data_IF_318329336664
#
_entry.id   IF_318329336664
#
_cell.length_a   1.000
_cell.length_b   1.000
_cell.length_c   1.000
_cell.angle_alpha   90.00
_cell.angle_beta   90.00
_cell.angle_gamma   90.00
#
_symmetry.space_group_name_H-M   'P 1'
#
loop_
_entity.id
_entity.type
_entity.pdbx_description
1 polymer ?
#
# COMPACT_ATOMS: atom_id res chain seq x y z
N UNK A 1 1.49 7.71 -11.12
CA UNK A 1 0.96 8.06 -12.68
C UNK A 1 1.83 8.81 -13.29
N UNK A 2 2.48 10.13 -13.01
CA UNK A 2 3.23 10.69 -13.39
C UNK A 2 4.48 10.18 -13.95
N UNK A 3 4.96 9.41 -13.14
CA UNK A 3 6.01 8.55 -13.37
C UNK A 3 5.42 7.60 -14.41
N UNK A 4 4.64 6.87 -14.72
CA UNK A 4 4.06 6.12 -16.03
C UNK A 4 3.84 6.96 -17.01
N UNK A 5 3.62 7.79 -16.63
CA UNK A 5 3.57 9.22 -18.19
C UNK A 5 5.13 9.52 -18.64
N UNK A 6 5.46 10.03 -17.95
CA UNK A 6 7.20 9.92 -17.85
C UNK A 6 7.64 9.07 -18.75
N UNK A 7 7.57 7.97 -17.71
CA UNK A 7 8.26 6.51 -18.60
C UNK A 7 8.05 5.90 -20.26
N UNK A 8 8.96 5.97 -20.80
CA UNK A 8 8.86 5.40 -22.33
C UNK A 8 9.72 4.35 -22.63
N UNK A 9 9.84 4.32 -24.15
CA UNK A 9 10.46 3.28 -24.73
C UNK A 9 12.34 3.11 -24.44
N UNK A 10 12.50 4.15 -23.93
CA UNK A 10 13.88 4.86 -23.84
C UNK A 10 14.15 4.96 -22.56
N UNK A 11 13.40 4.78 -21.29
CA UNK A 11 13.87 4.27 -19.83
C UNK A 11 14.52 3.59 -19.64
N UNK A 12 15.75 3.43 -19.08
CA UNK A 12 16.55 2.50 -18.56
C UNK A 12 16.42 1.56 -17.55
N UNK A 13 15.70 0.35 -17.23
CA UNK A 13 16.00 -0.46 -16.15
C UNK A 13 16.54 -1.73 -16.02
N UNK A 14 16.53 -2.43 -14.55
CA UNK A 14 17.39 -3.56 -14.48
C UNK A 14 16.79 -4.58 -14.73
N UNK A 15 17.73 -5.60 -13.97
CA UNK A 15 16.94 -7.10 -14.46
C UNK A 15 15.75 -7.22 -13.52
N UNK A 16 15.31 -7.30 -12.88
CA UNK A 16 14.32 -7.49 -12.03
C UNK A 16 13.27 -6.32 -12.13
N UNK A 17 13.25 -5.40 -12.79
CA UNK A 17 12.31 -4.24 -13.47
C UNK A 17 12.47 -3.03 -12.91
N UNK A 18 13.61 -2.76 -11.72
CA UNK A 18 14.07 -1.37 -11.31
C UNK A 18 14.63 -0.41 -12.03
N UNK A 19 14.04 0.71 -11.65
CA UNK A 19 14.82 1.77 -12.24
C UNK A 19 16.68 1.93 -11.76
N UNK A 20 17.00 2.14 -13.05
CA UNK A 20 18.40 1.97 -12.94
C UNK A 20 19.14 3.36 -11.73
N UNK A 21 20.29 3.55 -10.69
CA UNK A 21 20.65 4.72 -10.49
C UNK A 21 20.45 6.14 -11.35
N UNK A 22 20.91 6.21 -12.78
CA UNK A 22 20.76 6.80 -13.56
C UNK A 22 19.75 7.82 -13.80
N UNK A 23 18.80 7.24 -13.96
CA UNK A 23 17.37 7.40 -13.74
C UNK A 23 16.59 8.27 -12.75
N UNK A 24 17.14 7.55 -11.41
CA UNK A 24 16.38 8.06 -10.75
C UNK A 24 16.22 9.75 -10.17
N UNK A 25 17.34 10.60 -10.52
CA UNK A 25 16.93 11.87 -10.43
C UNK A 25 16.04 12.52 -11.09
N UNK A 26 15.95 11.63 -12.71
CA UNK A 26 15.13 12.42 -13.65
C UNK A 26 13.75 11.83 -13.36
N UNK A 27 13.68 10.93 -12.47
CA UNK A 27 12.16 10.25 -12.00
C UNK A 27 11.62 11.28 -11.13
N UNK A 28 12.38 11.37 -10.04
CA UNK A 28 12.29 12.48 -9.00
C UNK A 28 11.74 13.82 -9.61
N UNK A 29 12.78 14.80 -9.92
CA UNK A 29 12.00 15.59 -11.17
C UNK A 29 10.86 15.55 -11.66
N UNK A 30 10.27 14.03 -12.25
CA UNK A 30 9.23 14.02 -12.99
C UNK A 30 7.73 14.13 -11.92
N UNK A 31 8.16 13.16 -10.30
CA UNK A 31 7.23 13.42 -9.17
C UNK A 31 7.01 14.68 -8.86
N UNK A 32 8.13 15.53 -8.80
CA UNK A 32 7.96 17.47 -8.43
C UNK A 32 8.79 17.08 -6.82
N UNK A 33 9.47 15.72 -7.18
CA UNK A 33 10.44 15.74 -5.73
C UNK A 33 12.20 16.37 -5.37
N UNK A 34 12.27 17.76 -6.69
CA UNK A 34 13.27 18.22 -6.85
C UNK A 34 13.21 19.23 -5.33
N UNK A 35 14.23 19.17 -4.35
CA UNK A 35 14.66 19.94 -3.63
C UNK A 35 14.52 21.46 -3.22
N UNK A 36 12.96 22.06 -4.25
CA UNK A 36 12.55 23.04 -3.95
C UNK A 36 11.32 23.68 -3.78
N UNK A 37 10.64 22.42 -3.70
CA UNK A 37 8.81 22.32 -3.69
C UNK A 37 8.55 21.91 -2.53
N UNK A 38 9.30 20.73 -2.01
CA UNK A 38 8.66 19.77 -0.86
C UNK A 38 9.16 20.32 0.73
N UNK A 39 10.30 21.55 0.68
CA UNK A 39 10.47 21.92 2.24
C UNK A 39 11.84 21.42 2.34
N UNK A 40 12.22 22.34 3.62
CA UNK A 40 13.56 21.67 4.28
C UNK A 40 13.94 20.87 4.78
N UNK A 41 12.87 19.66 4.42
CA UNK A 41 12.71 18.28 5.43
C UNK A 41 13.52 17.13 4.82
N UNK A 42 13.86 17.80 3.02
CA UNK A 42 14.49 16.15 2.23
C UNK A 42 15.75 16.52 2.36
N UNK A 43 16.55 15.27 2.83
CA UNK A 43 17.78 15.39 2.71
C UNK A 43 18.45 15.02 0.96
N UNK A 44 19.72 15.39 1.19
CA UNK A 44 20.36 14.72 -0.72
C UNK A 44 20.33 13.41 -0.75
N UNK A 45 19.05 13.07 -1.60
CA UNK A 45 19.05 11.47 -2.28
C UNK A 45 17.29 11.31 -1.30
N UNK A 46 16.96 11.46 -0.77
CA UNK A 46 15.65 11.00 -0.29
C UNK A 46 14.44 11.29 -1.85
N UNK A 47 14.25 12.26 -2.51
CA UNK A 47 13.42 12.61 -3.65
C UNK A 47 13.62 10.98 -4.74
N UNK A 48 15.04 10.39 -4.67
CA UNK A 48 15.98 8.93 -5.66
C UNK A 48 14.95 7.69 -5.09
N UNK A 49 15.48 7.92 -3.60
CA UNK A 49 14.80 6.89 -3.05
C UNK A 49 12.85 6.92 -2.91
N UNK A 50 12.62 7.79 -2.99
CA UNK A 50 10.70 8.15 -3.19
C UNK A 50 10.62 7.75 -4.48
N UNK A 51 11.28 8.02 -5.40
CA UNK A 51 11.06 7.33 -7.45
C UNK A 51 11.16 6.27 -7.66
N UNK A 52 12.21 5.40 -6.60
CA UNK A 52 12.32 4.12 -6.74
C UNK A 52 11.45 3.51 -6.06
N UNK A 53 10.86 3.63 -5.09
CA UNK A 53 9.54 3.04 -4.38
C UNK A 53 8.55 3.18 -5.38
N UNK A 54 8.13 4.67 -5.62
CA UNK A 54 7.02 5.00 -6.52
C UNK A 54 7.24 3.90 -8.23
N UNK A 55 8.30 3.77 -8.36
CA UNK A 55 8.38 2.88 -9.89
C UNK A 55 7.80 1.91 -8.95
N UNK A 56 8.35 0.77 -7.99
CA UNK A 56 7.78 -0.03 -7.78
C UNK A 56 6.07 -0.49 -7.70
N UNK A 57 5.68 0.66 -7.09
CA UNK A 57 4.36 0.37 -7.11
C UNK A 57 3.85 0.82 -8.04
N UNK A 58 4.64 1.21 -9.38
CA UNK A 58 4.05 1.45 -10.72
C UNK A 58 4.34 0.07 -11.22
N UNK A 59 5.13 -0.67 -11.00
CA UNK A 59 5.40 -1.84 -11.87
C UNK A 59 4.40 -2.74 -11.15
N UNK A 60 3.97 -2.72 -10.18
CA UNK A 60 3.12 -3.75 -9.45
C UNK A 60 1.95 -3.33 -9.55
N UNK A 61 1.33 -2.13 -9.50
CA UNK A 61 -0.34 -1.89 -10.22
C UNK A 61 -0.44 -2.05 -11.64
N UNK A 62 0.72 -2.58 -12.43
CA UNK A 62 0.44 -2.64 -13.70
C UNK A 62 0.45 -1.17 -14.30
N UNK A 63 0.81 -0.27 -13.93
CA UNK A 63 0.77 1.25 -14.16
C UNK A 63 2.01 1.38 -15.50
N UNK A 64 3.17 0.84 -15.49
CA UNK A 64 4.24 0.23 -16.05
C UNK A 64 4.58 -1.05 -16.52
N UNK A 65 4.73 -1.46 -17.60
CA UNK A 65 4.85 -2.56 -17.76
C UNK A 65 6.34 -3.20 -18.67
N UNK A 66 6.87 -3.83 -18.03
CA UNK A 66 8.46 -3.98 -18.10
C UNK A 66 9.25 -5.91 -19.15
N UNK A 67 9.35 -5.22 -20.00
CA UNK A 67 9.68 -6.52 -20.91
C UNK A 67 10.92 -6.79 -21.07
N UNK A 68 11.42 -7.72 -20.13
CA UNK A 68 12.86 -8.56 -20.21
C UNK A 68 13.31 -8.42 -21.58
N UNK A 69 14.88 -8.40 -22.00
CA UNK A 69 15.06 -8.47 -23.24
C UNK A 69 15.36 -10.00 -23.65
N UNK A 70 15.58 -10.71 -23.10
CA UNK A 70 15.55 -12.34 -23.02
C UNK A 70 14.24 -13.17 -23.38
N UNK A 71 12.87 -12.50 -23.18
CA UNK A 71 11.73 -13.12 -23.44
C UNK A 71 11.75 -13.75 -25.02
N UNK A 72 12.44 -12.67 -25.75
CA UNK A 72 12.10 -13.27 -27.31
C UNK A 72 13.13 -14.15 -27.83
N UNK A 73 13.59 -14.70 -27.33
CA UNK A 73 14.95 -15.68 -27.98
C UNK A 73 14.96 -17.63 -28.41
N UNK A 74 13.47 -17.40 -27.33
CA UNK A 74 14.01 -19.03 -27.14
C UNK A 74 13.30 -20.45 -27.36
N UNK A 75 12.31 -20.32 -28.45
CA UNK A 75 11.57 -21.31 -28.87
C UNK A 75 11.63 -21.38 -30.70
N UNK A 76 12.79 -22.31 -30.93
CA UNK A 76 12.59 -22.95 -32.27
C UNK A 76 13.67 -24.24 -31.95
N UNK A 77 13.45 -25.08 -31.04
CA UNK A 77 13.62 -26.41 -31.06
C UNK A 77 13.14 -27.16 -32.00
N UNK A 78 13.97 -27.27 -33.20
CA UNK A 78 13.42 -28.18 -34.18
C UNK A 78 13.98 -29.69 -34.05
N UNK A 79 13.38 -30.44 -33.32
CA UNK A 79 14.12 -31.36 -33.34
C UNK A 79 13.76 -33.03 -34.32
N UNK A 80 14.40 -33.11 -35.01
CA UNK A 80 14.16 -34.98 -35.13
C UNK A 80 13.97 -35.30 -36.71
N UNK A 81 14.84 -35.21 -38.02
CA UNK A 81 15.00 -35.75 -38.99
C UNK A 81 16.26 -36.69 -38.99
N UNK A 82 16.18 -37.87 -38.75
CA UNK A 82 17.15 -38.88 -38.79
C UNK A 82 18.28 -38.92 -39.89
N UNK A 83 19.25 -39.82 -39.78
CA UNK A 83 20.39 -39.63 -40.26
C UNK A 83 20.38 -40.61 -41.71
N UNK A 84 20.99 -40.64 -42.94
CA UNK A 84 21.57 -41.63 -43.73
C UNK A 84 22.53 -40.93 -44.70
N UNK A 85 23.99 -41.67 -45.04
CA UNK A 85 25.07 -41.45 -45.00
C UNK A 85 25.70 -42.02 -46.70
N UNK A 86 26.77 -40.98 -46.36
CA UNK A 86 27.71 -41.16 -47.29
C UNK A 86 28.16 -40.56 -48.96
N UNK A 87 28.52 -40.09 -49.40
CA UNK A 87 29.62 -40.34 -50.16
C UNK A 87 30.32 -39.01 -50.71
N UNK A 88 31.81 -38.86 -50.99
CA UNK A 88 32.94 -38.21 -51.84
C UNK A 88 32.51 -37.00 -52.43
N UNK A 89 33.85 -35.91 -52.08
CA UNK A 89 35.00 -35.78 -53.31
C UNK A 89 35.99 -35.19 -52.73
N UNK A 90 37.03 -35.24 -53.18
CA UNK A 90 38.58 -34.65 -52.93
C UNK A 90 38.34 -33.10 -53.86
N UNK A 91 39.37 -32.75 -52.70
CA UNK A 91 39.57 -31.19 -53.07
C UNK A 91 40.22 -30.47 -52.03
N UNK A 92 42.05 -30.75 -52.43
CA UNK A 92 42.71 -30.17 -51.47
C UNK A 92 42.80 -28.36 -52.02
N UNK A 93 43.17 -27.34 -50.89
CA UNK A 93 43.61 -26.50 -50.85
C UNK A 93 44.38 -26.02 -49.97
N UNK A 94 45.49 -25.12 -50.06
CA UNK A 94 46.28 -24.44 -48.93
C UNK A 94 46.75 -22.96 -48.29
N UNK A 95 46.24 -22.78 -46.98
CA UNK A 95 46.92 -21.91 -46.27
C UNK A 95 46.29 -20.27 -46.66
N UNK A 96 46.46 -19.40 -45.89
CA UNK A 96 47.30 -19.07 -44.54
C UNK A 96 45.83 -18.18 -43.62
N UNK A 97 46.42 -18.37 -42.13
CA UNK A 97 46.55 -16.84 -41.04
C UNK A 97 45.99 -15.89 -41.75
N UNK A 98 44.64 -15.38 -40.55
CA UNK A 98 44.35 -13.65 -40.36
C UNK A 98 43.24 -13.90 -39.08
N UNK A 99 43.69 -13.06 -37.83
CA UNK A 99 42.95 -12.23 -37.13
C UNK A 99 41.81 -12.55 -36.23
N UNK A 100 42.16 -12.40 -35.10
CA UNK A 100 41.56 -12.06 -34.07
C UNK A 100 39.75 -11.88 -33.87
N UNK A 101 39.19 -12.47 -33.65
CA UNK A 101 37.92 -12.81 -33.09
C UNK A 101 38.35 -12.20 -31.59
N UNK A 102 38.50 -10.82 -31.51
CA UNK A 102 38.43 -10.36 -30.25
C UNK A 102 36.89 -10.80 -29.89
N UNK A 103 36.77 -11.36 -28.69
CA UNK A 103 35.13 -11.45 -27.75
C UNK A 103 35.46 -10.29 -27.11
N UNK A 104 35.15 -9.36 -27.89
CA UNK A 104 34.16 -8.47 -27.35
C UNK A 104 32.64 -8.84 -26.88
N UNK A 105 32.96 -9.04 -25.58
CA UNK A 105 31.58 -8.93 -24.87
C UNK A 105 31.20 -7.72 -24.89
N UNK A 106 30.09 -7.49 -25.50
CA UNK A 106 29.40 -6.10 -25.33
C UNK A 106 29.11 -6.68 -23.92
N UNK A 107 28.93 -6.14 -22.85
CA UNK A 107 28.58 -5.95 -21.97
C UNK A 107 27.19 -4.75 -22.99
N UNK A 108 26.41 -4.72 -23.28
CA UNK A 108 25.72 -3.99 -23.98
C UNK A 108 24.33 -4.36 -22.62
N UNK A 109 24.78 -3.56 -21.58
CA UNK A 109 23.41 -3.06 -20.54
C UNK A 109 21.90 -4.10 -20.96
N UNK A 110 22.15 -5.07 -20.76
CA UNK A 110 20.65 -5.91 -20.55
C UNK A 110 19.34 -5.24 -20.16
N UNK A 111 19.17 -3.76 -20.45
CA UNK A 111 18.26 -3.09 -20.42
C UNK A 111 17.21 -3.21 -20.83
N UNK A 112 15.75 -3.81 -19.74
CA UNK A 112 14.50 -3.53 -19.95
C UNK A 112 13.79 -2.98 -20.83
N UNK A 113 13.16 -3.26 -22.12
CA UNK A 113 11.96 -2.16 -22.52
C UNK A 113 10.97 -2.04 -21.17
N UNK A 114 10.93 -0.40 -20.90
CA UNK A 114 9.51 -0.20 -20.80
C UNK A 114 8.34 0.58 -21.33
N UNK A 115 7.22 0.12 -21.15
CA UNK A 115 6.06 0.53 -21.69
C UNK A 115 4.71 0.82 -20.83
N UNK A 116 3.92 1.85 -21.28
CA UNK A 116 2.89 2.41 -20.85
C UNK A 116 2.46 1.04 -20.05
N UNK A 117 1.69 0.27 -19.41
CA UNK A 117 0.98 -0.33 -18.68
C UNK A 117 -0.68 -0.43 -18.92
N UNK A 118 -1.49 -1.34 -19.27
CA UNK A 118 -2.85 -1.10 -18.98
C UNK A 118 -3.32 -0.54 -18.63
N UNK A 119 -3.23 -0.58 -17.31
CA UNK A 119 -4.10 0.01 -16.23
C UNK A 119 -3.71 1.51 -16.39
N UNK A 120 -2.19 2.15 -17.30
CA UNK A 120 -2.55 3.93 -17.14
C UNK A 120 -3.42 4.38 -18.17
N UNK A 121 -4.21 3.61 -18.72
CA UNK A 121 -5.04 3.97 -20.26
C UNK A 121 -6.23 4.08 -19.28
N UNK A 122 -6.65 3.21 -18.50
CA UNK A 122 -7.74 3.57 -17.18
C UNK A 122 -7.61 4.66 -16.57
N UNK A 123 -6.58 4.84 -15.92
CA UNK A 123 -6.96 5.89 -15.33
C UNK A 123 -6.61 7.61 -15.78
N UNK A 124 -6.18 7.10 -17.38
CA UNK A 124 -6.28 8.94 -17.68
C UNK A 124 -7.27 8.84 -18.71
N UNK A 125 -8.72 7.85 -18.42
CA UNK A 125 -9.83 8.34 -19.83
C UNK A 125 -10.60 7.06 -19.51
N UNK A 126 -10.65 6.43 -18.34
CA UNK A 126 -11.16 5.65 -17.61
C UNK A 126 -12.45 6.40 -16.97
N UNK A 127 -14.00 5.74 -16.92
CA UNK A 127 -14.52 6.61 -15.82
C UNK A 127 -14.21 5.94 -14.30
N UNK A 128 -14.54 6.95 -13.60
CA UNK A 128 -14.24 6.75 -12.03
C UNK A 128 -14.42 5.34 -11.55
N UNK A 129 -15.32 4.93 -11.83
CA UNK A 129 -15.72 3.31 -11.68
C UNK A 129 -14.84 2.84 -11.99
N UNK A 130 -14.22 2.75 -12.82
CA UNK A 130 -13.15 1.79 -13.50
C UNK A 130 -11.44 1.88 -12.70
N UNK A 131 -11.59 2.88 -11.85
CA UNK A 131 -10.14 3.27 -11.24
C UNK A 131 -10.43 2.49 -9.51
N UNK A 132 -11.77 2.66 -9.25
CA UNK A 132 -11.61 2.00 -7.61
C UNK A 132 -11.17 0.48 -7.58
N UNK A 133 -11.28 -0.28 -8.28
CA UNK A 133 -10.28 -1.65 -7.97
C UNK A 133 -8.60 -1.83 -8.38
N UNK A 134 -8.38 -0.71 -9.62
CA UNK A 134 -6.90 -0.61 -8.93
C UNK A 134 -6.66 0.08 -8.16
N UNK A 135 -7.27 1.27 -7.24
CA UNK A 135 -7.23 1.41 -5.92
C UNK A 135 -7.04 0.56 -5.09
N UNK A 136 -8.05 -0.46 -5.10
CA UNK A 136 -8.03 -1.39 -3.95
C UNK A 136 -6.77 -1.83 -3.99
N UNK A 137 -6.50 -2.60 -5.07
CA UNK A 137 -5.55 -3.37 -5.14
C UNK A 137 -4.25 -2.74 -4.95
N UNK A 138 -3.82 -1.17 -4.88
CA UNK A 138 -3.22 -0.09 -4.16
C UNK A 138 -2.94 -0.43 -3.21
N UNK A 139 -4.38 -0.33 -2.12
CA UNK A 139 -4.97 -0.48 -0.91
C UNK A 139 -4.53 -1.47 -0.34
N UNK A 140 -4.49 -2.79 -0.87
CA UNK A 140 -4.00 -4.30 -0.56
C UNK A 140 -2.09 -3.98 -0.33
N UNK A 141 -1.68 -3.58 -1.15
CA UNK A 141 -0.02 -3.82 -0.91
C UNK A 141 0.15 -2.52 -0.07
N UNK A 142 -0.55 -0.68 0.67
CA UNK A 142 -0.14 -0.19 1.37
C UNK A 142 -0.81 -0.92 2.89
N UNK A 143 -1.63 -1.68 2.91
CA UNK A 143 -2.50 -2.68 3.90
C UNK A 143 -1.27 -3.50 4.51
N UNK A 144 -0.51 -4.33 3.85
CA UNK A 144 0.43 -4.99 3.90
C UNK A 144 1.74 -4.51 4.32
N UNK A 145 1.69 -3.12 3.92
CA UNK A 145 3.03 -2.42 4.44
C UNK A 145 2.96 -1.96 5.75
N UNK A 146 1.96 -1.18 6.27
CA UNK A 146 0.92 -1.29 7.28
C UNK A 146 1.26 -2.21 8.37
N UNK A 147 1.09 -3.50 8.21
CA UNK A 147 1.26 -4.43 9.09
C UNK A 147 2.43 -4.78 9.08
N UNK A 148 3.34 -4.92 8.64
CA UNK A 148 4.67 -5.25 8.41
C UNK A 148 5.73 -4.77 9.86
N UNK A 149 6.21 -5.59 10.32
CA UNK A 149 7.14 -4.44 12.04
C UNK A 149 8.32 -4.04 11.50
N UNK A 150 7.90 -2.87 12.12
CA UNK A 150 9.17 -1.88 11.92
C UNK A 150 10.22 -2.56 12.57
N UNK A 151 11.45 -2.30 11.79
CA UNK A 151 12.91 -2.68 12.01
C UNK A 151 14.04 -2.04 12.66
N UNK A 152 14.36 -1.45 13.67
CA UNK A 152 14.78 -0.08 13.89
C UNK A 152 16.24 -0.77 14.06
N UNK A 153 16.79 -1.74 14.37
CA UNK A 153 18.08 -2.30 13.80
C UNK A 153 17.89 -3.99 13.05
N UNK A 154 18.19 -3.73 11.73
CA UNK A 154 17.73 -4.58 11.16
C UNK A 154 19.22 -6.05 10.78
N UNK A 155 20.41 -5.65 11.74
CA UNK A 155 21.67 -6.58 12.07
C UNK A 155 20.98 -7.35 13.57
N UNK A 156 20.35 -6.54 13.81
CA UNK A 156 20.06 -7.66 15.26
C UNK A 156 19.11 -8.47 14.84
N UNK A 157 18.19 -8.89 13.67
CA UNK A 157 17.17 -9.90 13.17
C UNK A 157 17.65 -10.68 12.07
N UNK A 158 19.16 -9.71 11.34
CA UNK A 158 19.74 -10.58 10.56
C UNK A 158 20.07 -12.38 11.38
N UNK A 159 19.67 -13.44 10.80
CA UNK A 159 20.39 -14.57 11.19
C UNK A 159 21.76 -14.82 10.06
N UNK A 160 22.87 -15.70 10.53
CA UNK A 160 23.93 -16.16 10.68
C UNK A 160 23.85 -16.46 8.79
N UNK A 161 22.93 -16.88 7.95
CA UNK A 161 23.05 -17.55 6.88
C UNK A 161 22.22 -15.90 6.15
N UNK A 162 21.83 -14.68 6.35
CA UNK A 162 21.58 -13.43 5.69
C UNK A 162 19.71 -13.26 5.74
N UNK A 163 19.34 -13.84 6.55
CA UNK A 163 17.71 -13.67 5.94
C UNK A 163 16.96 -13.04 7.56
N UNK A 164 16.05 -12.59 7.55
CA UNK A 164 15.39 -11.57 8.74
C UNK A 164 14.73 -12.74 8.61
N UNK A 165 14.85 -13.33 10.59
CA UNK A 165 14.79 -14.03 11.55
C UNK A 165 13.20 -13.50 11.86
N UNK A 166 11.83 -13.60 11.22
CA UNK A 166 10.58 -13.60 11.89
C UNK A 166 10.15 -13.69 12.56
N UNK A 167 10.92 -14.91 12.77
CA UNK A 167 10.36 -16.19 14.37
C UNK A 167 10.95 -15.44 15.37
N UNK A 168 12.30 -14.85 15.74
CA UNK A 168 13.19 -14.09 16.96
C UNK A 168 11.93 -12.32 17.51
N UNK A 169 11.03 -12.47 15.94
CA UNK A 169 10.38 -11.17 16.32
C UNK A 169 9.25 -10.88 16.85
N UNK A 170 8.49 -12.31 17.55
CA UNK A 170 7.29 -12.47 17.96
C UNK A 170 6.12 -11.75 17.27
N UNK A 171 6.44 -11.47 15.99
CA UNK A 171 5.77 -11.07 14.73
C UNK A 171 5.00 -12.15 14.02
N UNK A 172 2.89 -11.62 14.52
CA UNK A 172 2.07 -12.69 13.55
C UNK A 172 1.55 -11.69 12.84
N UNK A 173 1.63 -12.38 11.55
CA UNK A 173 1.54 -11.31 10.35
C UNK A 173 -0.34 -11.42 10.26
N UNK A 174 -0.88 -12.67 10.44
CA UNK A 174 -2.16 -12.94 10.68
C UNK A 174 -2.81 -12.14 11.31
N UNK A 175 -2.49 -11.97 12.93
CA UNK A 175 -2.89 -11.49 13.93
C UNK A 175 -2.92 -9.66 14.17
N UNK A 176 -2.02 -9.34 13.07
CA UNK A 176 -1.75 -7.68 12.92
C UNK A 176 -2.78 -7.68 12.11
N UNK A 177 -3.14 -8.19 10.66
CA UNK A 177 -3.63 -8.06 9.70
C UNK A 177 -5.38 -7.95 10.79
N UNK A 178 -5.71 -9.17 11.39
CA UNK A 178 -7.20 -9.34 11.56
C UNK A 178 -7.52 -7.54 12.85
N UNK A 179 -6.22 -7.34 13.88
CA UNK A 179 -6.41 -6.11 14.52
C UNK A 179 -6.92 -4.91 13.72
N UNK A 180 -5.85 -4.55 12.80
CA UNK A 180 -5.95 -3.50 12.39
C UNK A 180 -7.70 -3.16 11.05
N UNK A 181 -7.60 -4.82 10.20
CA UNK A 181 -9.45 -5.01 9.78
C UNK A 181 -10.20 -4.40 10.57
N UNK A 182 -10.07 -5.24 12.05
CA UNK A 182 -10.81 -4.85 13.10
C UNK A 182 -11.10 -3.38 13.31
N UNK A 183 -9.95 -2.65 13.53
CA UNK A 183 -9.89 -1.39 13.98
C UNK A 183 -10.89 -0.21 12.82
N UNK A 184 -10.35 -0.56 11.43
CA UNK A 184 -10.79 0.06 9.97
C UNK A 184 -12.60 -0.62 10.18
N UNK A 185 -12.98 -1.39 10.38
CA UNK A 185 -14.59 -2.15 10.25
C UNK A 185 -14.94 -1.23 11.53
N UNK A 186 -14.33 -1.33 13.03
CA UNK A 186 -15.05 -0.82 14.12
C UNK A 186 -15.15 0.89 13.56
N UNK A 187 -14.41 1.59 12.78
CA UNK A 187 -14.43 3.06 12.70
C UNK A 187 -15.70 3.27 11.62
N UNK A 188 -15.67 2.00 10.55
CA UNK A 188 -16.49 2.59 9.56
C UNK A 188 -18.09 2.34 9.87
N UNK A 189 -18.38 1.37 11.00
CA UNK A 189 -19.57 1.51 12.09
C UNK A 189 -19.72 2.74 12.73
N UNK A 190 -18.46 3.29 13.49
CA UNK A 190 -19.35 4.36 14.13
C UNK A 190 -19.44 5.48 12.85
N UNK A 191 -18.76 5.49 11.75
CA UNK A 191 -19.15 6.64 10.72
C UNK A 191 -20.28 6.54 10.29
N UNK A 192 -20.90 5.29 10.23
CA UNK A 192 -22.43 4.33 9.58
C UNK A 192 -23.32 5.46 10.45
N UNK A 193 -22.99 4.96 12.12
CA UNK A 193 -23.94 5.13 13.05
C UNK A 193 -24.16 6.64 12.79
N UNK A 194 -23.36 7.49 13.03
CA UNK A 194 -23.27 8.90 12.98
C UNK A 194 -23.77 9.51 11.71
N UNK A 195 -24.28 8.67 11.22
CA UNK A 195 -25.70 9.37 9.67
C UNK A 195 -24.60 9.45 8.38
N UNK A 196 -23.26 9.19 8.06
CA UNK A 196 -22.40 9.91 7.61
C UNK A 196 -22.30 11.48 7.68
N UNK A 197 -22.09 11.83 8.57
CA UNK A 197 -21.86 13.22 9.26
C UNK A 197 -20.83 13.67 9.38
N UNK A 198 -19.98 14.26 8.41
CA UNK A 198 -18.64 14.08 8.16
C UNK A 198 -17.67 14.69 9.10
N UNK A 199 -18.11 15.20 10.38
CA UNK A 199 -17.45 15.80 11.47
C UNK A 199 -16.63 15.44 12.84
N UNK A 200 -17.34 13.96 13.27
CA UNK A 200 -15.91 13.43 14.52
C UNK A 200 -15.01 12.89 13.74
N UNK A 201 -13.68 13.29 14.21
CA UNK A 201 -13.05 12.63 13.93
C UNK A 201 -12.80 11.96 15.13
N UNK A 202 -12.35 10.74 15.20
CA UNK A 202 -12.34 9.70 16.35
C UNK A 202 -11.20 10.02 16.52
N UNK A 203 -10.41 9.92 18.14
CA UNK A 203 -9.46 9.68 18.59
C UNK A 203 -8.86 8.37 18.95
N UNK A 204 -7.21 8.51 18.73
CA UNK A 204 -7.00 6.69 18.70
C UNK A 204 -7.28 6.13 19.77
N UNK A 205 -6.75 6.85 21.57
CA UNK A 205 -7.11 6.11 22.39
C UNK A 205 -8.68 5.78 23.20
N UNK A 206 -9.67 6.44 22.20
CA UNK A 206 -11.05 5.98 21.90
C UNK A 206 -11.06 4.76 21.16
N UNK A 207 -10.69 4.62 19.59
CA UNK A 207 -10.38 3.24 19.22
C UNK A 207 -9.70 2.44 19.70
N UNK A 208 -8.68 2.26 20.36
CA UNK A 208 -8.08 1.45 20.94
C UNK A 208 -8.51 0.86 21.77
N UNK A 209 -9.17 1.78 22.81
CA UNK A 209 -10.39 1.17 23.72
C UNK A 209 -10.95 0.47 23.55
N UNK A 210 -11.70 0.74 22.15
CA UNK A 210 -12.98 0.02 21.57
C UNK A 210 -12.50 -1.14 21.16
N UNK A 211 -11.45 -1.61 21.01
CA UNK A 211 -10.70 -3.07 20.28
C UNK A 211 -10.33 -3.83 21.53
N UNK A 212 -9.76 -3.23 22.93
CA UNK A 212 -8.91 -4.03 23.88
C UNK A 212 -9.99 -4.00 24.92
N UNK A 213 -10.70 -3.52 25.03
CA UNK A 213 -11.35 -3.17 26.49
C UNK A 213 -12.91 -3.70 26.20
N UNK A 214 -13.40 -5.24 27.54
CA UNK A 214 -14.10 -5.93 27.16
C UNK A 214 -15.29 -5.00 27.52
N UNK A 215 -16.78 -5.68 27.02
CA UNK A 215 -17.49 -4.22 27.03
C UNK A 215 -18.57 -4.34 28.33
N UNK A 216 -18.26 -5.85 29.21
CA UNK A 216 -18.52 -6.27 30.47
C UNK A 216 -17.77 -5.88 31.13
N UNK A 217 -16.74 -4.82 31.41
CA UNK A 217 -15.47 -4.66 31.92
C UNK A 217 -15.67 -3.48 33.15
N UNK A 218 -15.55 -3.60 34.06
CA UNK A 218 -16.00 -2.14 34.85
C UNK A 218 -14.67 -0.69 34.35
N UNK A 219 -13.29 -1.09 35.69
CA UNK A 219 -12.28 0.08 35.27
C UNK A 219 -11.56 -0.76 34.46
N UNK A 220 -10.81 -0.39 33.34
CA UNK A 220 -9.79 -1.10 32.85
C UNK A 220 -8.54 -1.34 34.22
N UNK A 221 -7.84 -2.43 34.17
CA UNK A 221 -6.72 -2.36 34.57
C UNK A 221 -5.76 -2.39 34.24
N UNK A 222 -4.20 -1.77 34.66
CA UNK A 222 -3.20 -1.32 34.03
C UNK A 222 -2.92 -1.81 33.13
N UNK A 223 -2.55 -3.36 33.05
CA UNK A 223 -2.48 -4.07 32.03
C UNK A 223 -3.29 -4.03 31.42
N UNK A 224 -3.93 -3.68 31.11
CA UNK A 224 -5.01 -3.49 29.56
C UNK A 224 -4.65 -1.66 29.22
N UNK A 225 -4.79 -0.78 30.69
CA UNK A 225 -3.86 0.30 29.97
C UNK A 225 -2.31 0.91 28.82
N UNK A 226 -1.75 -0.35 29.37
CA UNK A 226 -0.64 -0.57 28.50
C UNK A 226 -1.02 -0.95 27.49
N UNK A 227 -1.80 -1.94 27.06
CA UNK A 227 -2.20 -2.66 25.89
C UNK A 227 -2.81 -1.21 25.04
N UNK A 228 -3.57 -0.56 25.36
CA UNK A 228 -4.39 0.28 25.07
C UNK A 228 -3.23 1.66 24.50
N UNK A 229 -1.83 1.86 25.27
CA UNK A 229 -0.71 2.39 24.93
C UNK A 229 -0.20 2.05 23.65
N UNK A 230 -0.12 1.31 23.68
CA UNK A 230 0.85 0.32 22.67
C UNK A 230 0.13 0.44 21.32
N UNK A 231 -1.34 -0.16 21.37
CA UNK A 231 -1.99 -0.20 20.48
C UNK A 231 -2.34 1.13 19.56
N UNK A 232 -2.23 2.14 20.09
CA UNK A 232 -2.38 3.75 19.84
C UNK A 232 -0.97 3.84 19.49
N UNK A 233 0.29 3.24 19.85
CA UNK A 233 1.38 4.10 18.70
C UNK A 233 1.58 3.21 17.75
N UNK A 234 0.82 1.91 17.83
CA UNK A 234 1.31 1.39 16.69
C UNK A 234 0.09 1.71 15.62
N UNK A 235 -1.00 1.99 16.00
CA UNK A 235 -2.01 2.60 14.90
C UNK A 235 -1.77 4.33 14.58
N UNK A 236 -1.17 5.08 15.54
CA UNK A 236 -0.46 6.28 14.74
C UNK A 236 0.63 5.98 13.72
N UNK A 237 1.80 5.19 13.67
CA UNK A 237 2.37 4.74 12.37
C UNK A 237 1.25 4.03 10.94
N UNK A 238 0.98 3.39 11.74
CA UNK A 238 -0.19 2.23 10.67
C UNK A 238 -1.08 3.45 9.96
N UNK A 239 -1.81 4.53 10.58
CA UNK A 239 -2.27 5.24 9.99
C UNK A 239 -1.29 6.67 9.02
N UNK A 240 -0.38 6.77 9.47
CA UNK A 240 0.63 7.85 8.50
C UNK A 240 0.92 7.04 7.20
N UNK A 241 0.95 5.91 7.20
CA UNK A 241 1.54 5.20 5.89
C UNK A 241 -0.09 5.12 5.16
N UNK A 242 -1.41 4.70 6.15
CA UNK A 242 -2.53 4.67 4.92
C UNK A 242 -3.30 6.03 4.58
N UNK A 243 -2.80 7.57 5.10
CA UNK A 243 -3.22 8.64 5.11
C UNK A 243 -3.25 8.91 3.45
N UNK A 244 -1.57 8.59 3.03
CA UNK A 244 -1.15 9.00 1.51
C UNK A 244 -1.70 8.06 0.59
N UNK A 245 -2.25 7.11 0.70
CA UNK A 245 -3.56 6.37 -0.02
C UNK A 245 -4.75 6.82 -0.20
N UNK A 246 -4.93 7.63 0.38
CA UNK A 246 -6.63 8.06 1.05
C UNK A 246 -7.41 7.27 1.62
N UNK A 247 -6.65 6.18 2.26
CA UNK A 247 -7.80 5.46 2.95
C UNK A 247 -8.78 6.37 4.44
N UNK A 248 -7.71 7.03 4.86
CA UNK A 248 -8.28 7.70 6.49
C UNK A 248 -7.44 9.59 5.52
N UNK A 249 -8.36 9.85 6.52
CA UNK A 249 -7.66 11.64 6.96
C UNK A 249 -7.35 11.61 8.38
N UNK A 250 -6.14 11.48 8.48
CA UNK A 250 -5.31 11.68 9.69
C UNK A 250 -4.76 12.72 10.29
N UNK A 251 -4.79 12.85 11.54
CA UNK A 251 -3.69 13.81 12.59
C UNK A 251 -2.72 12.46 13.13
N UNK A 252 -1.42 12.99 12.93
CA UNK A 252 -0.37 12.54 14.16
C UNK A 252 -0.90 12.78 15.40
N UNK A 253 -0.31 11.73 16.72
CA UNK A 253 -0.19 12.05 17.49
C UNK A 253 1.23 13.14 18.16
N UNK A 254 0.92 14.01 19.01
CA UNK A 254 2.01 14.95 19.42
C UNK A 254 3.09 14.89 20.03
N UNK A 255 4.08 14.28 19.29
CA UNK A 255 5.85 13.60 20.25
C UNK A 255 6.16 14.29 21.41
N UNK A 256 5.17 15.88 21.81
CA UNK A 256 5.80 16.24 23.03
C UNK A 256 4.81 15.20 24.28
N UNK A 257 3.99 15.37 23.70
CA UNK A 257 3.31 14.11 24.57
C UNK A 257 3.48 13.12 25.09
N UNK A 258 4.26 12.50 24.30
CA UNK A 258 4.86 11.44 24.46
C UNK A 258 6.49 11.11 25.21
N UNK A 259 7.15 12.76 24.88
CA UNK A 259 8.06 13.17 25.99
C UNK A 259 7.52 12.79 27.16
N UNK A 260 6.66 13.80 27.62
CA UNK A 260 5.84 13.64 28.66
C UNK A 260 5.47 12.76 29.32
N UNK A 261 4.83 11.57 29.15
CA UNK A 261 4.89 10.45 29.65
C UNK A 261 6.06 9.42 29.82
N UNK A 262 6.63 9.46 29.37
CA UNK A 262 8.32 9.16 29.21
C UNK A 262 8.80 9.10 30.32
N UNK A 263 8.82 10.70 30.70
CA UNK A 263 9.90 11.38 31.80
C UNK A 263 8.45 11.57 33.04
N UNK A 264 7.75 10.74 33.59
CA UNK A 264 6.90 10.24 34.33
C UNK A 264 5.90 11.74 34.88
N UNK A 265 4.94 11.72 34.64
CA UNK A 265 3.95 12.35 35.21
C UNK A 265 2.31 11.96 35.58
N UNK A 266 1.60 11.23 36.48
CA UNK A 266 0.75 10.69 36.83
C UNK A 266 -0.46 12.12 36.08
N UNK A 267 -1.02 11.78 34.89
CA UNK A 267 -1.82 12.26 34.44
C UNK A 267 -3.28 11.92 34.31
N UNK A 268 -4.33 11.26 35.61
CA UNK A 268 -5.61 10.48 35.66
C UNK A 268 -6.54 12.25 36.03
N UNK A 269 -6.29 13.07 35.57
CA UNK A 269 -6.81 13.96 35.25
C UNK A 269 -7.92 14.18 34.13
N UNK A 270 -9.39 14.62 34.00
CA UNK A 270 -10.14 14.27 33.03
C UNK A 270 -9.19 14.97 32.00
N UNK A 271 -9.42 14.16 30.91
CA UNK A 271 -9.11 14.74 29.79
C UNK A 271 -9.75 15.86 28.91
N UNK A 272 -9.27 17.37 28.55
CA UNK A 272 -9.72 18.78 28.31
C UNK A 272 -10.17 18.31 26.92
N UNK A 273 -10.85 19.08 26.42
CA UNK A 273 -11.38 18.55 25.03
C UNK A 273 -10.23 19.23 23.79
N UNK A 274 -9.21 19.97 24.12
CA UNK A 274 -8.22 20.53 23.90
C UNK A 274 -7.40 19.14 23.50
N UNK A 275 -6.69 18.38 25.06
CA UNK A 275 -5.89 17.51 25.24
C UNK A 275 -6.05 16.11 24.28
N UNK A 276 -7.59 16.37 24.03
CA UNK A 276 -8.04 15.30 23.01
C UNK A 276 -7.53 15.20 21.45
N UNK A 277 -7.22 16.61 21.41
CA UNK A 277 -7.01 16.62 19.99
C UNK A 277 -4.91 16.38 19.58
N UNK A 278 -4.10 15.99 20.77
CA UNK A 278 -2.86 15.73 20.79
C UNK A 278 -2.38 14.24 20.75
N UNK A 279 -3.62 13.39 21.44
CA UNK A 279 -3.60 11.64 20.83
C UNK A 279 -3.63 11.34 19.54
N UNK A 280 -3.54 12.67 18.73
CA UNK A 280 -4.03 11.74 16.98
C UNK A 280 -5.37 11.57 16.94
N UNK A 281 -6.26 12.10 15.48
CA UNK A 281 -7.58 12.24 15.22
C UNK A 281 -7.73 11.43 14.21
N UNK A 282 -8.09 10.35 14.01
CA UNK A 282 -8.49 9.53 12.57
C UNK A 282 -9.90 9.57 11.90
N UNK A 283 -10.22 9.74 10.97
CA UNK A 283 -11.18 9.60 10.08
C UNK A 283 -11.40 8.61 8.73
N UNK A 284 -12.38 8.26 8.64
CA UNK A 284 -12.47 7.26 6.99
C UNK A 284 -12.63 8.71 6.05
N UNK A 285 -11.99 8.59 5.18
CA UNK A 285 -12.33 9.03 3.79
C UNK A 285 -13.47 8.90 3.04
N UNK A 286 -14.35 9.42 1.86
CA UNK A 286 -15.25 8.62 1.67
C UNK A 286 -14.70 7.52 0.51
N UNK A 287 -14.02 7.27 0.11
CA UNK A 287 -12.88 6.37 -0.79
C UNK A 287 -12.79 5.47 0.48
N UNK A 288 -12.18 5.80 1.32
CA UNK A 288 -11.89 4.56 2.70
C UNK A 288 -13.39 3.98 3.19
N UNK A 289 -14.76 4.56 3.34
CA UNK A 289 -15.47 3.85 3.27
C UNK A 289 -16.06 2.79 2.58
N UNK A 290 -15.54 3.29 0.70
CA UNK A 290 -15.56 2.15 -0.15
C UNK A 290 -14.93 1.06 -0.02
N UNK A 291 -13.64 1.46 0.50
CA UNK A 291 -12.10 0.41 0.34
C UNK A 291 -13.00 -0.93 1.87
N UNK A 292 -13.22 -0.40 2.75
CA UNK A 292 -13.34 -1.00 4.23
C UNK A 292 -14.87 -1.66 3.77
N UNK A 293 -15.68 -1.15 3.06
CA UNK A 293 -16.96 -1.80 2.61
C UNK A 293 -16.72 -2.79 1.80
N UNK A 294 -15.96 -2.58 0.49
CA UNK A 294 -15.69 -3.56 0.06
C UNK A 294 -14.56 -5.24 0.43
N UNK A 295 -14.22 -4.74 1.34
CA UNK A 295 -13.38 -5.96 1.92
C UNK A 295 -14.33 -6.69 3.09
N UNK A 296 -14.60 -6.04 3.76
CA UNK A 296 -16.12 -6.78 4.64
C UNK A 296 -17.35 -7.71 3.93
N UNK A 297 -17.96 -6.81 2.90
CA UNK A 297 -18.06 -7.87 2.20
C UNK A 297 -17.25 -8.88 1.37
N UNK A 298 -16.63 -8.73 0.89
CA UNK A 298 -15.74 -10.01 0.66
C UNK A 298 -15.53 -10.99 1.40
N UNK A 299 -15.46 -10.75 3.18
CA UNK A 299 -15.45 -11.27 4.14
C UNK A 299 -16.13 -12.08 4.39
N UNK A 300 -17.48 -11.58 3.78
CA UNK A 300 -18.99 -11.93 3.97
C UNK A 300 -19.71 -11.27 5.26
N UNK A 301 -18.96 -9.97 5.98
CA UNK A 301 -19.19 -9.15 6.83
C UNK A 301 -20.16 -8.52 6.41
N UNK A 302 -21.81 -8.47 7.11
CA UNK A 302 -22.78 -7.06 6.66
C UNK A 302 -22.18 -5.58 6.74
N UNK A 303 -21.85 -4.52 5.66
CA UNK A 303 -21.42 -3.66 5.98
C UNK A 303 -22.66 -2.55 5.02
N UNK A 304 -23.63 -1.93 6.11
CA UNK A 304 -24.78 -1.33 5.39
C UNK A 304 -24.27 -0.20 4.97
N UNK A 305 -24.41 0.34 3.75
CA UNK A 305 -24.89 1.92 3.17
C UNK A 305 -25.72 2.38 2.98
N UNK A 306 -25.86 4.02 3.07
CA UNK A 306 -27.16 4.60 2.81
C UNK A 306 -26.76 4.78 0.90
N UNK A 307 -28.33 4.41 0.78
CA UNK A 307 -28.31 3.96 -0.64
C UNK A 307 -28.87 2.79 -0.71
N UNK A 308 -28.33 1.47 -0.35
CA UNK A 308 -28.80 0.15 -0.40
C UNK A 308 -30.25 -0.15 -0.56
N UNK A 309 -30.82 0.82 -0.17
CA UNK A 309 -32.47 0.34 -0.01
C UNK A 309 -33.03 1.22 -1.48
N UNK A 310 -32.23 2.37 -1.96
CA UNK A 310 -33.26 2.93 -2.81
C UNK A 310 -34.06 2.50 -4.20
N UNK A 311 -33.33 1.50 -4.66
CA UNK A 311 -34.19 0.74 -5.61
C UNK A 311 -34.86 -0.62 -4.94
N UNK A 312 -35.04 -0.59 -3.59
CA UNK A 312 -35.87 -2.12 -3.19
C UNK A 312 -37.37 -1.45 -3.21
N UNK A 313 -38.15 -2.64 -2.67
CA UNK A 313 -39.62 -2.31 -2.32
C UNK A 313 -40.19 -1.78 -1.42
N UNK A 314 -41.20 -0.96 -1.13
CA UNK A 314 -41.40 -0.32 0.14
C UNK A 314 -41.24 -1.27 1.50
N UNK A 315 -41.29 -2.44 1.49
CA UNK A 315 -41.36 -3.54 2.67
C UNK A 315 -39.64 -3.13 2.90
N UNK A 316 -38.85 -3.25 2.35
CA UNK A 316 -37.93 -3.52 2.89
C UNK A 316 -36.95 -2.02 3.17
N UNK A 317 -37.86 -1.36 2.32
CA UNK A 317 -37.57 -0.10 2.85
C UNK A 317 -37.85 0.36 4.33
N UNK A 318 -39.02 -0.29 5.22
CA UNK A 318 -39.44 0.07 6.03
C UNK A 318 -38.70 -1.14 7.28
N UNK A 319 -38.56 -2.55 6.92
CA UNK A 319 -37.97 -3.12 7.76
C UNK A 319 -36.49 -3.09 8.13
N UNK A 320 -35.99 -2.24 6.96
CA UNK A 320 -34.43 -1.92 7.21
C UNK A 320 -34.50 -0.41 7.82
N UNK A 321 -35.06 0.47 7.56
CA UNK A 321 -34.83 1.93 7.88
C UNK A 321 -34.91 1.53 9.65
N UNK A 322 -35.56 1.00 10.02
CA UNK A 322 -36.19 0.85 11.39
C UNK A 322 -34.56 0.45 12.62
N UNK A 323 -33.71 0.06 11.74
CA UNK A 323 -32.56 -0.17 12.57
C UNK A 323 -31.46 0.74 12.13
N UNK A 324 -31.14 1.97 11.37
CA UNK A 324 -30.79 2.67 11.23
C UNK A 324 -30.96 3.92 12.34
N UNK A 325 -29.93 4.78 12.64
CA UNK A 325 -30.03 6.37 12.98
C UNK A 325 -30.75 7.17 12.20
N UNK A 326 -31.48 7.93 12.88
CA UNK A 326 -32.24 9.00 12.12
C UNK A 326 -32.07 9.89 11.42
N UNK A 327 -30.47 10.24 10.92
CA UNK A 327 -29.86 10.76 9.83
C UNK A 327 -29.85 9.71 8.38
N UNK A 328 -29.23 9.21 8.84
CA UNK A 328 -29.40 7.76 8.12
C UNK A 328 -30.50 7.25 7.48
N UNK A 329 -31.53 7.08 8.12
CA UNK A 329 -33.00 6.62 7.91
C UNK A 329 -33.49 7.40 6.89
N UNK A 330 -33.60 8.99 7.41
CA UNK A 330 -33.78 9.78 6.68
C UNK A 330 -33.52 10.22 5.15
N UNK A 331 -31.67 10.03 5.18
CA UNK A 331 -30.92 9.97 3.73
C UNK A 331 -31.61 8.46 2.87
N UNK A 332 -31.83 7.81 3.49
CA UNK A 332 -31.89 6.97 3.26
C UNK A 332 -33.30 6.66 2.30
N UNK A 333 -34.42 7.52 3.29
CA UNK A 333 -36.21 7.64 2.55
C UNK A 333 -35.82 8.58 1.56
N UNK A 334 -35.11 9.81 1.37
CA UNK A 334 -34.59 10.63 0.64
C UNK A 334 -33.98 10.12 -0.80
N UNK A 335 -33.90 8.88 -0.75
CA UNK A 335 -33.09 8.71 -2.23
C UNK A 335 -33.99 7.69 -2.61
N UNK A 336 -34.58 6.94 -2.30
CA UNK A 336 -36.02 5.68 -2.71
C UNK A 336 -36.81 6.52 -3.18
#
# INVERSE_FOLDING_TARGET
VRLARWAGPGTRVGAGGELVDEELPAAAEALGLDLGELGDDLEEGDGEAYASEAWRVAVDTGLVAVEDADASGGEALSEGASEGPSAGSSGSSVGPSGSSGSSGSSEGDETGRVSPGAQLALITSGAPQDILPLWLEALDVVFADATAPILDDLAAVIDDDGEIDFDALDWDPEAEAEFLEGVLGNLYLLTVADGGATEGAVPLPVLAASMIVPDDMGEPTDDILEQVSEAMMRLDDQFQLLEPIGLVTYTPVDEALMVEDAEGAESALPIDEDDVSRYGLVRLTPLGLYGIRSRMLEAGVDAPAVGDLADKDARALLDGIAHFPELSARAETEQW
#
